data_IF_140871893879
#
_entry.id   IF_140871893879
#
_cell.length_a   1.000
_cell.length_b   1.000
_cell.length_c   1.000
_cell.angle_alpha   90.00
_cell.angle_beta   90.00
_cell.angle_gamma   90.00
#
_symmetry.space_group_name_H-M   'P 1'
#
loop_
_entity.id
_entity.type
_entity.pdbx_description
1 polymer ?
#
# COMPACT_ATOMS: atom_id res chain seq x y z
N UNK A 1 -2.39 -6.41 -21.72
CA UNK A 1 -2.14 -6.83 -20.58
C UNK A 1 -1.83 -7.00 -19.36
N UNK A 2 -2.06 -6.43 -18.37
CA UNK A 2 -1.37 -6.47 -16.96
C UNK A 2 -2.26 -6.17 -16.03
N UNK A 3 -3.53 -6.12 -15.90
CA UNK A 3 -4.85 -6.62 -15.28
C UNK A 3 -4.48 -6.87 -14.02
N UNK A 4 -3.19 -7.05 -13.03
CA UNK A 4 -3.38 -7.46 -12.04
C UNK A 4 -2.20 -7.85 -10.83
N UNK A 5 -0.94 -7.10 -11.43
CA UNK A 5 0.46 -6.78 -11.67
C UNK A 5 0.55 -6.31 -10.21
N UNK A 6 -0.07 -4.93 -9.83
CA UNK A 6 0.47 -4.25 -8.77
C UNK A 6 -0.78 -4.54 -7.34
N UNK A 7 -1.97 -5.71 -7.75
CA UNK A 7 -2.93 -5.81 -6.55
C UNK A 7 -2.29 -7.32 -6.02
N UNK A 8 -2.31 -8.38 -6.73
CA UNK A 8 -1.28 -9.34 -6.91
C UNK A 8 0.34 -8.90 -6.02
N UNK A 9 0.85 -8.06 -6.14
CA UNK A 9 1.97 -7.96 -5.20
C UNK A 9 1.51 -7.06 -3.80
N UNK A 10 0.73 -6.09 -3.45
CA UNK A 10 0.07 -6.05 -2.29
C UNK A 10 -0.60 -6.89 -1.57
N UNK A 11 -1.51 -7.92 -2.30
CA UNK A 11 -2.08 -9.07 -1.13
C UNK A 11 -0.63 -10.03 -0.88
N UNK A 12 0.11 -9.99 -2.11
CA UNK A 12 1.20 -11.41 -1.63
C UNK A 12 2.33 -10.96 -0.23
N UNK A 13 2.37 -9.73 -0.56
CA UNK A 13 3.18 -9.19 0.60
C UNK A 13 2.77 -9.13 1.45
N UNK A 14 1.63 -8.74 1.83
CA UNK A 14 0.57 -8.71 3.22
C UNK A 14 0.54 -10.20 3.40
N UNK A 15 0.34 -11.50 2.52
CA UNK A 15 0.14 -13.00 3.22
C UNK A 15 1.17 -13.22 3.63
N UNK A 16 2.34 -12.97 2.84
CA UNK A 16 3.79 -13.61 2.97
C UNK A 16 4.53 -12.45 4.41
N UNK A 17 3.96 -11.46 4.87
CA UNK A 17 3.98 -10.92 6.25
C UNK A 17 3.61 -11.59 7.30
N UNK A 18 2.16 -12.22 6.84
CA UNK A 18 1.20 -12.71 7.68
C UNK A 18 2.50 -14.04 8.29
N UNK A 19 2.50 -14.54 7.16
CA UNK A 19 3.20 -16.38 7.35
C UNK A 19 4.45 -16.04 8.00
N UNK A 20 5.23 -15.32 7.77
CA UNK A 20 6.59 -15.04 8.20
C UNK A 20 6.21 -14.90 9.50
N UNK A 21 5.54 -14.52 9.92
CA UNK A 21 5.15 -13.90 11.43
C UNK A 21 4.98 -15.18 12.55
N UNK A 22 3.56 -15.83 11.61
CA UNK A 22 3.95 -16.98 12.31
C UNK A 22 4.78 -18.25 12.68
N UNK A 23 4.91 -17.96 11.05
CA UNK A 23 6.55 -19.19 11.50
C UNK A 23 7.35 -18.38 12.42
N UNK A 24 7.91 -17.61 12.33
CA UNK A 24 8.68 -17.31 13.39
C UNK A 24 8.42 -16.95 14.49
N UNK A 25 7.14 -16.91 15.02
CA UNK A 25 6.58 -17.19 16.31
C UNK A 25 6.78 -18.55 16.85
N UNK A 26 5.85 -19.41 16.09
CA UNK A 26 6.10 -21.02 16.46
C UNK A 26 7.65 -21.42 16.74
N UNK A 27 8.93 -21.01 15.85
CA UNK A 27 10.39 -20.96 16.18
C UNK A 27 10.65 -20.32 17.92
N UNK A 28 10.02 -19.51 17.66
CA UNK A 28 10.40 -18.79 18.94
C UNK A 28 9.81 -19.04 20.12
N UNK A 29 8.80 -19.59 19.95
CA UNK A 29 7.67 -20.56 21.44
C UNK A 29 8.07 -21.84 21.57
N UNK A 30 8.32 -22.35 20.23
CA UNK A 30 9.31 -23.95 20.54
C UNK A 30 10.93 -23.91 20.96
N UNK A 31 11.70 -22.93 20.81
CA UNK A 31 13.17 -22.87 21.24
C UNK A 31 13.26 -21.93 22.79
N UNK A 32 11.87 -20.84 22.90
CA UNK A 32 12.00 -20.74 23.76
C UNK A 32 11.20 -21.20 25.30
N UNK A 33 10.44 -22.36 24.92
CA UNK A 33 9.76 -23.32 25.85
C UNK A 33 10.79 -23.98 26.09
N UNK A 34 11.86 -24.67 25.12
CA UNK A 34 13.12 -25.20 25.26
C UNK A 34 13.85 -24.77 26.37
N UNK A 35 14.14 -23.27 26.38
CA UNK A 35 15.02 -22.63 26.90
C UNK A 35 14.33 -22.50 28.38
N UNK A 36 13.50 -22.33 29.07
CA UNK A 36 13.08 -22.52 30.18
C UNK A 36 13.14 -23.83 30.75
N UNK A 37 13.16 -24.95 29.63
CA UNK A 37 13.43 -26.11 30.30
C UNK A 37 14.16 -27.02 30.88
N UNK A 38 15.59 -25.79 30.31
CA UNK A 38 17.22 -25.72 30.27
C UNK A 38 17.66 -24.52 31.77
N UNK A 39 16.60 -24.03 32.05
CA UNK A 39 16.58 -23.57 32.93
C UNK A 39 16.76 -24.10 34.60
N UNK A 40 15.63 -25.26 34.50
CA UNK A 40 15.60 -26.23 35.50
C UNK A 40 16.25 -26.91 35.05
N UNK A 41 17.30 -27.55 34.80
CA UNK A 41 18.24 -28.77 34.62
C UNK A 41 19.57 -28.06 34.13
N UNK A 42 20.66 -29.33 34.45
CA UNK A 42 22.25 -28.53 34.21
C UNK A 42 22.37 -29.35 32.26
N UNK A 43 22.06 -28.45 31.50
CA UNK A 43 22.40 -28.75 29.90
C UNK A 43 23.71 -28.44 29.75
N UNK A 44 23.72 -29.04 28.75
CA UNK A 44 25.11 -29.15 27.53
C UNK A 44 25.30 -27.15 26.94
N UNK A 45 25.94 -26.83 27.47
CA UNK A 45 26.26 -25.19 27.12
C UNK A 45 26.12 -25.04 25.76
N UNK A 46 26.39 -26.84 24.57
CA UNK A 46 26.08 -26.50 23.07
C UNK A 46 25.08 -26.45 22.98
N UNK A 47 23.82 -27.33 23.62
CA UNK A 47 22.13 -27.14 23.39
C UNK A 47 21.72 -25.77 23.80
N UNK A 48 22.38 -24.62 24.83
CA UNK A 48 22.13 -24.16 25.01
C UNK A 48 21.78 -22.78 24.22
N UNK A 49 23.26 -22.75 23.55
CA UNK A 49 24.39 -22.14 22.43
C UNK A 49 23.22 -21.74 21.15
N UNK A 50 22.48 -23.40 20.89
CA UNK A 50 21.96 -24.25 19.75
C UNK A 50 20.61 -23.36 19.96
N UNK A 51 19.68 -23.55 21.28
CA UNK A 51 18.57 -22.86 20.88
C UNK A 51 19.01 -21.04 20.98
N UNK A 52 19.79 -20.60 21.94
CA UNK A 52 19.40 -19.49 21.79
C UNK A 52 19.63 -18.57 20.14
N UNK A 53 20.28 -19.39 19.35
CA UNK A 53 20.53 -19.74 18.13
C UNK A 53 19.07 -19.22 16.86
N UNK A 54 18.66 -20.56 17.32
CA UNK A 54 17.29 -20.57 16.58
C UNK A 54 15.81 -19.26 17.49
N UNK A 55 16.12 -19.07 18.57
CA UNK A 55 15.32 -18.27 19.35
C UNK A 55 15.46 -16.46 18.35
N UNK A 56 17.09 -16.52 18.26
CA UNK A 56 17.22 -15.33 17.65
C UNK A 56 16.70 -15.37 16.15
N UNK A 57 16.92 -16.40 15.43
CA UNK A 57 16.16 -16.04 13.99
C UNK A 57 15.07 -16.09 14.19
N UNK A 58 14.40 -16.80 14.89
CA UNK A 58 12.95 -16.74 15.13
C UNK A 58 12.33 -15.77 15.51
N UNK A 59 13.30 -14.72 16.37
CA UNK A 59 12.53 -13.38 16.57
C UNK A 59 13.15 -12.25 15.38
N UNK A 60 13.53 -12.65 14.58
CA UNK A 60 14.52 -12.16 13.75
C UNK A 60 13.49 -11.97 12.45
N UNK A 61 13.03 -13.26 12.12
CA UNK A 61 11.82 -13.37 11.00
C UNK A 61 11.01 -12.72 11.74
N UNK A 62 10.31 -12.43 13.06
CA UNK A 62 9.10 -11.91 13.45
C UNK A 62 9.28 -10.33 12.79
N UNK A 63 10.10 -9.89 13.26
CA UNK A 63 10.79 -8.53 13.11
C UNK A 63 10.80 -8.32 11.94
N UNK A 64 11.36 -8.81 10.84
CA UNK A 64 11.35 -8.90 9.11
C UNK A 64 9.78 -8.61 8.71
N UNK A 65 9.01 -10.11 9.08
CA UNK A 65 7.11 -9.62 8.97
C UNK A 65 7.05 -8.73 8.95
N UNK A 66 7.06 -7.79 10.75
CA UNK A 66 6.05 -7.13 11.34
C UNK A 66 6.80 -5.67 10.46
N UNK A 67 7.86 -5.53 10.20
CA UNK A 67 8.07 -4.33 9.44
C UNK A 67 7.97 -4.07 7.59
N UNK A 68 7.61 -5.94 7.33
CA UNK A 68 6.04 -5.86 5.91
C UNK A 68 5.18 -5.53 5.64
N UNK A 69 4.54 -6.36 7.13
CA UNK A 69 3.56 -5.11 7.99
C UNK A 69 3.05 -4.21 7.81
N UNK A 70 3.77 -3.57 8.09
CA UNK A 70 3.84 -1.68 8.67
C UNK A 70 3.54 -1.12 7.39
N UNK A 71 4.66 -1.75 6.46
CA UNK A 71 4.74 -0.80 4.91
C UNK A 71 3.82 -1.04 4.45
N UNK A 72 2.54 -2.48 4.40
CA UNK A 72 1.39 -2.64 3.35
C UNK A 72 0.60 -1.38 4.02
N UNK A 73 0.42 -1.73 5.79
CA UNK A 73 -0.83 -0.20 6.31
C UNK A 73 -0.40 1.14 5.92
N UNK A 74 0.85 1.41 6.10
CA UNK A 74 1.36 2.57 6.00
C UNK A 74 0.85 3.24 4.32
N UNK A 75 1.28 2.13 3.13
CA UNK A 75 0.42 2.35 2.06
C UNK A 75 -0.92 2.64 1.77
N UNK A 76 -1.59 1.63 2.85
CA UNK A 76 -3.22 1.66 2.74
C UNK A 76 -3.73 3.29 3.17
N UNK A 77 -2.68 3.34 4.48
CA UNK A 77 -3.51 5.15 4.95
C UNK A 77 -2.85 6.14 4.32
N UNK A 78 -1.66 5.97 3.31
CA UNK A 78 -1.38 6.82 2.33
C UNK A 78 -2.26 7.20 0.98
N UNK A 79 -2.86 5.90 0.25
CA UNK A 79 -3.85 5.83 -0.19
C UNK A 79 -5.23 6.59 -0.10
N UNK A 80 -5.72 6.04 1.22
CA UNK A 80 -6.81 6.75 1.99
C UNK A 80 -6.47 8.20 2.08
N UNK A 81 -5.52 8.80 2.62
CA UNK A 81 -5.63 10.24 2.30
C UNK A 81 -5.44 10.60 1.26
N UNK A 82 -4.79 9.84 0.34
CA UNK A 82 -4.93 10.09 -1.22
C UNK A 82 -6.12 10.29 -1.80
N UNK A 83 -7.12 9.57 -1.44
CA UNK A 83 -8.45 9.06 -2.03
C UNK A 83 -9.25 10.23 -1.68
N UNK A 84 -9.10 10.78 -0.68
CA UNK A 84 -10.05 12.32 -0.50
C UNK A 84 -9.31 13.81 -0.68
N UNK A 85 -8.53 13.95 -0.72
CA UNK A 85 -7.68 14.40 -0.98
C UNK A 85 -6.89 15.18 -2.63
N UNK A 86 -7.40 16.44 -3.08
CA UNK A 86 -6.84 16.67 -4.23
C UNK A 86 -5.80 17.10 -4.88
N UNK A 87 -4.65 17.31 -3.96
CA UNK A 87 -3.56 17.72 -4.46
C UNK A 87 -2.73 16.80 -4.30
N UNK A 88 -2.81 15.63 -4.00
CA UNK A 88 -1.83 14.62 -3.85
C UNK A 88 -0.51 14.86 -3.80
N UNK A 89 -0.06 16.35 -3.26
CA UNK A 89 0.82 16.54 -2.72
C UNK A 89 1.56 15.92 -1.62
N UNK A 90 3.11 15.75 -1.47
CA UNK A 90 3.81 15.19 -0.61
C UNK A 90 3.74 15.99 0.69
N UNK A 91 3.68 16.64 0.88
CA UNK A 91 3.47 18.41 1.97
C UNK A 91 2.30 17.74 2.65
N UNK A 92 1.05 18.20 1.86
CA UNK A 92 -0.50 17.61 2.95
C UNK A 92 0.17 16.45 3.08
N UNK A 93 0.23 15.07 2.56
CA UNK A 93 0.36 13.85 3.20
C UNK A 93 1.51 13.67 4.52
N UNK A 94 2.30 14.45 4.48
CA UNK A 94 3.52 15.02 5.87
C UNK A 94 2.44 15.58 6.55
N UNK A 95 1.71 15.99 6.36
CA UNK A 95 0.96 17.75 7.49
C UNK A 95 -0.20 16.34 8.14
N UNK A 96 -1.12 16.01 6.98
CA UNK A 96 -2.32 14.81 7.70
C UNK A 96 -1.42 13.59 8.57
N UNK A 97 -0.25 13.34 8.35
CA UNK A 97 0.70 12.32 8.82
C UNK A 97 1.12 12.32 10.14
N UNK A 98 1.49 13.89 10.36
CA UNK A 98 2.49 14.59 11.13
C UNK A 98 3.93 13.78 11.18
N UNK A 99 4.42 13.47 9.99
CA UNK A 99 5.74 13.24 9.98
C UNK A 99 6.31 14.35 8.83
N UNK A 100 7.88 13.90 8.97
CA UNK A 100 8.82 15.09 7.89
C UNK A 100 8.16 14.84 6.57
N UNK A 101 8.30 15.14 5.94
CA UNK A 101 8.57 15.85 4.16
C UNK A 101 9.28 14.73 3.76
N UNK A 102 10.40 14.67 3.93
CA UNK A 102 11.29 13.57 3.60
C UNK A 102 11.32 11.85 4.16
N UNK A 103 10.55 11.73 5.27
CA UNK A 103 10.26 10.42 5.82
C UNK A 103 9.09 10.33 4.78
N UNK A 104 8.20 11.07 4.06
CA UNK A 104 6.96 10.57 3.50
C UNK A 104 7.43 10.37 1.95
N UNK A 105 8.69 11.35 1.49
CA UNK A 105 9.51 10.56 0.21
C UNK A 105 9.66 9.31 0.07
N UNK A 106 10.97 9.35 1.30
CA UNK A 106 11.72 7.92 1.18
C UNK A 106 10.44 6.53 1.57
N UNK A 107 9.30 6.73 1.86
CA UNK A 107 8.31 6.28 1.96
C UNK A 107 7.61 5.59 0.69
N UNK A 108 7.40 6.38 0.39
CA UNK A 108 6.45 6.65 -1.27
C UNK A 108 8.14 5.68 -1.84
N UNK A 109 9.41 6.29 -2.02
CA UNK A 109 10.04 6.02 -3.09
C UNK A 109 10.33 4.33 -2.67
N UNK A 110 10.03 3.87 -1.50
CA UNK A 110 9.94 2.42 -0.99
C UNK A 110 9.32 1.96 -1.49
N UNK A 111 7.94 2.08 -1.60
CA UNK A 111 6.94 1.69 -2.26
C UNK A 111 6.82 1.48 -3.66
N UNK A 112 7.17 2.20 -4.12
CA UNK A 112 7.88 2.34 -5.60
C UNK A 112 8.24 1.07 -6.14
N UNK A 113 9.61 1.32 -5.00
CA UNK A 113 10.31 -0.12 -5.62
C UNK A 113 9.89 -0.99 -5.22
N UNK A 114 9.43 -1.48 -4.20
CA UNK A 114 8.75 -2.79 -3.79
C UNK A 114 7.46 -2.62 -4.35
N UNK A 115 7.34 -2.31 -5.72
CA UNK A 115 6.29 -2.54 -6.68
C UNK A 115 4.74 -2.22 -5.72
N UNK A 116 4.61 -1.74 -4.88
CA UNK A 116 3.35 -2.05 -3.97
C UNK A 116 2.13 -0.58 -4.90
N UNK A 117 2.97 0.21 -5.49
CA UNK A 117 2.29 1.69 -6.39
C UNK A 117 2.39 1.62 -7.92
N UNK A 118 1.89 0.28 -8.50
CA UNK A 118 2.35 0.23 -10.16
C UNK A 118 2.30 1.68 -10.83
N UNK A 119 3.31 2.23 -11.84
CA UNK A 119 3.12 3.61 -12.50
C UNK A 119 3.44 4.40 -11.73
N UNK A 120 3.61 4.78 -10.26
CA UNK A 120 3.44 6.30 -9.37
C UNK A 120 4.82 6.46 -9.38
N UNK A 121 5.73 7.67 -9.56
CA UNK A 121 6.51 8.51 -9.24
C UNK A 121 6.55 9.75 -9.15
N UNK A 122 7.51 9.96 -8.38
CA UNK A 122 7.46 11.26 -7.29
C UNK A 122 8.10 12.40 -8.71
N UNK A 123 6.89 13.57 -8.75
CA UNK A 123 7.69 14.73 -9.73
C UNK A 123 8.43 15.33 -8.51
N UNK A 124 9.72 15.27 -9.01
CA UNK A 124 11.04 15.98 -7.79
C UNK A 124 11.10 17.78 -7.83
N UNK A 125 9.86 18.50 -8.93
CA UNK A 125 9.74 20.28 -8.74
C UNK A 125 8.99 20.51 -8.02
N UNK A 126 7.38 19.60 -8.44
CA UNK A 126 6.08 19.69 -7.74
C UNK A 126 6.05 19.71 -6.51
N UNK A 127 7.10 18.37 -6.27
CA UNK A 127 6.86 17.62 -4.72
C UNK A 127 5.58 16.48 -4.52
N UNK A 128 4.60 16.17 -5.43
CA UNK A 128 3.63 15.62 -5.77
C UNK A 128 3.82 14.21 -6.45
N UNK A 129 2.85 13.31 -6.09
CA UNK A 129 2.25 12.17 -6.46
C UNK A 129 1.85 12.16 -7.38
N UNK A 130 3.12 11.71 -8.69
CA UNK A 130 2.18 11.01 -9.84
C UNK A 130 2.16 9.83 -10.60
N UNK A 131 0.23 9.51 -11.07
CA UNK A 131 0.79 8.00 -11.56
C UNK A 131 0.68 8.24 -13.09
N UNK A 132 1.96 7.74 -13.94
CA UNK A 132 1.60 7.52 -14.87
C UNK A 132 1.13 6.43 -15.97
N UNK A 133 0.18 6.76 -16.74
CA UNK A 133 -1.25 6.20 -17.45
C UNK A 133 -2.47 6.74 -17.64
N UNK A 134 -2.70 7.74 -16.57
CA UNK A 134 -4.02 8.56 -17.86
C UNK A 134 -3.78 10.30 -17.35
N UNK A 135 -4.25 10.75 -18.02
CA UNK A 135 -3.91 12.20 -18.11
C UNK A 135 -4.53 12.80 -16.66
N UNK A 136 -3.84 13.72 -16.25
CA UNK A 136 -3.66 14.68 -15.14
C UNK A 136 -5.30 15.03 -15.23
N UNK A 137 -5.98 14.75 -14.53
CA UNK A 137 -7.59 15.37 -14.15
C UNK A 137 -7.58 16.75 -13.71
N UNK A 138 -5.94 17.85 -14.03
CA UNK A 138 -6.14 19.18 -14.03
C UNK A 138 -5.68 19.52 -15.18
N UNK A 139 -6.30 18.90 -16.62
CA UNK A 139 -6.49 19.72 -17.91
C UNK A 139 -7.46 19.53 -18.58
N UNK A 140 -8.77 20.03 -17.79
CA UNK A 140 -9.93 20.60 -18.56
C UNK A 140 -10.18 22.23 -18.21
N UNK A 141 -9.35 23.02 -17.89
CA UNK A 141 -9.40 24.35 -18.27
C UNK A 141 -8.05 24.78 -19.72
N UNK A 142 -8.92 25.19 -20.70
CA UNK A 142 -8.51 25.53 -21.72
C UNK A 142 -8.91 25.34 -22.89
N UNK A 143 -10.37 25.46 -23.16
CA UNK A 143 -10.64 25.73 -25.11
C UNK A 143 -11.44 26.95 -25.12
N UNK A 144 -11.45 28.01 -25.98
CA UNK A 144 -11.99 29.00 -25.87
C UNK A 144 -13.49 28.91 -26.68
N UNK A 145 -14.49 30.21 -26.08
CA UNK A 145 -15.58 30.24 -26.00
C UNK A 145 -15.74 30.98 -27.64
N UNK A 146 -16.60 29.88 -28.64
CA UNK A 146 -17.71 30.81 -29.64
C UNK A 146 -18.39 29.75 -30.27
N UNK A 147 -19.66 29.88 -30.36
CA UNK A 147 -20.48 30.53 -30.97
C UNK A 147 -22.19 29.16 -31.17
N UNK A 148 -23.26 30.16 -31.12
CA UNK A 148 -23.99 29.48 -30.34
C UNK A 148 -25.40 28.67 -31.73
N UNK A 149 -26.21 27.96 -30.84
CA UNK A 149 -27.40 27.14 -31.62
C UNK A 149 -27.52 25.54 -31.46
N UNK A 150 -28.85 25.05 -31.50
CA UNK A 150 -29.29 24.05 -30.97
C UNK A 150 -29.99 23.47 -29.80
N UNK A 151 -30.93 23.19 -29.52
CA UNK A 151 -31.82 22.72 -28.27
C UNK A 151 -31.97 21.06 -28.57
N UNK A 152 -31.81 20.48 -27.52
CA UNK A 152 -32.26 19.68 -26.75
C UNK A 152 -31.93 17.59 -26.97
N UNK A 153 -31.05 17.43 -26.05
CA UNK A 153 -31.28 15.79 -25.76
C UNK A 153 -30.62 15.60 -24.61
N UNK A 154 -31.63 15.54 -23.16
CA UNK A 154 -31.17 14.82 -22.31
C UNK A 154 -31.59 13.16 -22.19
N UNK A 155 -30.36 12.43 -22.44
CA UNK A 155 -30.48 10.92 -22.10
C UNK A 155 -29.97 11.09 -20.18
N UNK A 156 -30.36 10.78 -19.34
CA UNK A 156 -30.23 9.65 -18.69
C UNK A 156 -28.75 10.06 -17.69
N UNK A 157 -29.13 10.59 -16.46
CA UNK A 157 -27.89 11.13 -15.79
C UNK A 157 -27.14 9.30 -15.08
N UNK A 158 -26.03 9.63 -15.77
CA UNK A 158 -24.88 8.55 -15.55
C UNK A 158 -24.13 8.81 -14.12
N UNK A 159 -24.86 8.42 -12.85
CA UNK A 159 -24.24 8.35 -11.77
C UNK A 159 -22.98 7.52 -11.42
N UNK A 160 -22.41 8.96 -10.95
CA UNK A 160 -21.21 7.62 -10.68
C UNK A 160 -21.03 7.49 -8.86
N UNK A 161 -20.84 6.25 -8.73
CA UNK A 161 -20.73 5.72 -7.28
C UNK A 161 -19.27 5.01 -7.19
N UNK A 162 -19.11 5.45 -5.66
CA UNK A 162 -17.87 5.65 -5.02
C UNK A 162 -17.99 4.00 -4.56
N UNK A 163 -16.47 3.36 -5.00
CA UNK A 163 -16.34 1.77 -4.55
C UNK A 163 -15.07 1.97 -4.10
N UNK A 164 -14.53 1.15 -2.83
CA UNK A 164 -13.32 0.92 -1.96
C UNK A 164 -13.09 -0.27 -3.02
N UNK A 165 -11.71 -0.03 -2.87
CA UNK A 165 -10.58 -1.00 -3.75
C UNK A 165 -10.34 -2.42 -2.74
N UNK A 166 -10.84 -3.43 -2.65
CA UNK A 166 -10.47 -4.58 -2.06
C UNK A 166 -8.68 -5.13 -1.99
N UNK A 167 -8.21 -3.88 -2.76
CA UNK A 167 -6.74 -4.73 -2.86
C UNK A 167 -6.14 -3.89 -1.84
N UNK A 168 -5.99 -2.47 -1.96
CA UNK A 168 -5.09 -1.50 -1.79
C UNK A 168 -5.90 -0.54 -0.28
N UNK A 169 -7.54 -0.64 -0.81
CA UNK A 169 -8.37 0.13 0.57
C UNK A 169 -8.71 1.84 0.05
N UNK A 170 -8.56 2.09 -1.65
CA UNK A 170 -8.71 3.31 -1.86
C UNK A 170 -10.28 3.26 -2.38
N UNK A 171 -10.61 4.91 -2.08
CA UNK A 171 -11.92 4.88 -3.04
C UNK A 171 -11.74 5.83 -4.14
N UNK A 172 -12.33 4.77 -5.12
CA UNK A 172 -12.38 5.15 -6.70
C UNK A 172 -13.97 5.81 -6.75
N UNK A 173 -14.55 6.26 -7.76
CA UNK A 173 -15.81 6.80 -8.68
C UNK A 173 -15.50 5.94 -10.19
N UNK A 174 -16.73 5.14 -9.96
CA UNK A 174 -16.54 4.63 -11.18
C UNK A 174 -18.23 4.85 -11.50
N UNK A 175 -18.31 4.61 -12.92
CA UNK A 175 -19.48 4.78 -13.72
C UNK A 175 -20.89 3.80 -13.37
N UNK A 176 -22.08 4.31 -12.82
CA UNK A 176 -23.01 3.41 -12.15
C UNK A 176 -23.20 1.98 -13.37
N UNK A 177 -23.25 0.56 -13.40
CA UNK A 177 -23.22 -0.79 -14.41
C UNK A 177 -21.80 -0.40 -15.10
N UNK A 178 -20.71 0.31 -14.70
CA UNK A 178 -19.46 0.15 -15.41
C UNK A 178 -18.14 -0.51 -14.32
N UNK A 179 -17.52 -1.16 -15.48
CA UNK A 179 -15.99 -1.53 -14.28
C UNK A 179 -15.37 -0.43 -14.77
N UNK A 180 -14.31 -0.39 -13.25
CA UNK A 180 -13.40 0.69 -13.81
C UNK A 180 -12.00 -0.17 -12.97
N UNK A 181 -10.55 0.50 -13.20
CA UNK A 181 -9.28 -0.13 -12.19
C UNK A 181 -9.01 0.98 -11.29
N UNK A 182 -8.81 0.57 -10.29
CA UNK A 182 -7.68 1.60 -9.14
C UNK A 182 -7.16 2.18 -9.56
N UNK A 183 -6.96 3.64 -9.13
CA UNK A 183 -5.66 4.35 -9.33
C UNK A 183 -4.62 4.18 -8.80
N UNK A 184 -4.33 3.64 -7.74
CA UNK A 184 -3.30 3.19 -6.73
C UNK A 184 -2.84 2.01 -7.12
N UNK A 185 -3.39 0.70 -6.96
CA UNK A 185 -3.06 -0.30 -7.13
C UNK A 185 -3.33 -1.11 -8.73
N UNK A 186 -4.13 -0.71 -9.82
CA UNK A 186 -4.76 -1.03 -11.03
C UNK A 186 -5.28 -2.21 -10.68
N UNK A 187 -5.65 -2.37 -9.40
CA UNK A 187 -6.90 -3.82 -9.11
C UNK A 187 -8.36 -3.27 -10.34
N UNK A 188 -9.04 -4.05 -10.72
CA UNK A 188 -10.38 -3.77 -11.38
C UNK A 188 -11.28 -3.26 -10.58
N UNK A 189 -12.26 -3.30 -10.50
CA UNK A 189 -13.31 -2.41 -9.93
C UNK A 189 -14.49 -3.03 -10.41
N UNK A 190 -15.11 -3.34 -9.55
CA UNK A 190 -16.58 -3.73 -10.14
C UNK A 190 -17.96 -4.23 -9.26
#
# INVERSE_FOLDING_TARGET
MNEGAGRSKVVLMGIASKIQIILGALIAAFFGLGLIGCLSQKTEVSVTIAILLFLALGVWLILRGVKKGRLIKLFQRYVALLSGDSERSLDSLAGALGVSVDAVRDNVERMIKRGLMPNAYINRDTNCLVFAGRVPAGQAASRPAAAPGGQRGNPGGTGYRTVVCKGCGAANQIPVGGTGECEFCGSRLG
#
